data_IF_117976784023
#
_entry.id   IF_117976784023
#
_cell.length_a   1.000
_cell.length_b   1.000
_cell.length_c   1.000
_cell.angle_alpha   90.00
_cell.angle_beta   90.00
_cell.angle_gamma   90.00
#
_symmetry.space_group_name_H-M   'P 1'
#
loop_
_entity.id
_entity.type
_entity.pdbx_description
1 polymer ?
#
# COMPACT_ATOMS: atom_id res chain seq x y z
N UNK A 1 22.81 -1.38 5.40
CA UNK A 1 23.58 -2.38 4.33
C UNK A 1 23.87 -0.79 3.58
N UNK A 2 25.03 -1.52 2.79
CA UNK A 2 25.75 -0.43 2.06
C UNK A 2 24.79 -0.97 0.32
N UNK A 3 24.50 0.31 -0.21
CA UNK A 3 23.89 0.08 -1.34
C UNK A 3 22.33 -0.73 -1.35
N UNK A 4 21.83 -0.95 -0.20
CA UNK A 4 20.58 -1.51 -0.30
C UNK A 4 19.34 0.19 -0.77
N UNK A 5 18.30 0.06 -1.18
CA UNK A 5 17.21 0.81 -1.74
C UNK A 5 15.83 0.53 -0.83
N UNK A 6 15.54 1.52 -1.04
CA UNK A 6 14.20 1.23 -0.41
C UNK A 6 12.67 2.25 -0.99
N UNK A 7 12.06 1.14 -1.33
CA UNK A 7 11.04 1.78 -2.16
C UNK A 7 9.75 1.53 -0.55
N UNK A 8 9.14 2.42 -0.38
CA UNK A 8 8.27 3.24 0.56
C UNK A 8 6.99 3.45 -0.34
N UNK A 9 6.18 2.02 -0.82
CA UNK A 9 4.46 2.04 -0.92
C UNK A 9 3.35 2.99 0.02
N UNK A 10 2.74 3.59 -0.22
CA UNK A 10 2.04 4.37 0.30
C UNK A 10 0.44 4.47 -0.62
N UNK A 11 -0.45 4.43 0.27
CA UNK A 11 -1.97 4.41 -0.03
C UNK A 11 -2.58 5.10 0.87
N UNK A 12 -3.84 6.29 0.12
CA UNK A 12 -4.94 6.15 0.88
C UNK A 12 -5.41 5.68 2.15
N UNK A 13 -5.03 7.10 3.01
CA UNK A 13 -5.38 6.20 4.70
C UNK A 13 -6.52 5.66 4.69
N UNK A 14 -7.55 6.41 4.26
CA UNK A 14 -8.99 5.76 4.47
C UNK A 14 -9.28 4.56 3.95
N UNK A 15 -8.84 4.49 2.71
CA UNK A 15 -8.54 2.76 1.98
C UNK A 15 -7.87 1.88 2.86
N UNK A 16 -6.92 2.00 3.56
CA UNK A 16 -5.59 1.46 4.56
C UNK A 16 -6.61 0.89 5.76
N UNK A 17 -7.36 1.97 6.40
CA UNK A 17 -8.26 1.46 7.82
C UNK A 17 -8.84 0.64 7.42
N UNK A 18 -9.58 0.99 6.05
CA UNK A 18 -10.91 0.03 5.34
C UNK A 18 -10.59 -1.05 5.36
N UNK A 19 -9.66 -1.23 4.63
CA UNK A 19 -8.79 -2.89 4.42
C UNK A 19 -8.09 -3.48 6.11
N UNK A 20 -7.79 -2.80 6.42
CA UNK A 20 -7.28 -3.45 7.87
C UNK A 20 -8.80 -3.44 9.44
N UNK A 21 -9.35 -2.80 9.04
CA UNK A 21 -10.89 -3.12 9.89
C UNK A 21 -11.89 -4.58 9.26
N UNK A 22 -11.81 -4.55 7.78
CA UNK A 22 -12.01 -6.14 7.55
C UNK A 22 -11.29 -7.48 8.37
N UNK A 23 -9.97 -6.90 9.26
CA UNK A 23 -9.01 -8.27 9.95
C UNK A 23 -9.14 -8.00 11.06
N UNK A 24 -9.35 -7.06 11.78
CA UNK A 24 -9.12 -6.95 13.23
C UNK A 24 -10.56 -6.77 13.37
N UNK A 25 -11.61 -6.31 13.07
CA UNK A 25 -13.06 -6.14 13.54
C UNK A 25 -12.85 -5.15 14.45
N UNK A 26 -12.19 -3.89 14.29
CA UNK A 26 -11.51 -2.91 15.77
C UNK A 26 -10.84 -1.51 14.87
N UNK A 27 -11.68 -0.20 14.37
CA UNK A 27 -11.61 0.26 13.92
C UNK A 27 -10.59 1.45 14.35
N UNK A 28 -10.49 1.21 15.67
CA UNK A 28 -9.64 2.13 16.59
C UNK A 28 -8.04 1.44 16.32
N UNK A 29 -8.06 0.20 16.45
CA UNK A 29 -6.72 -0.62 16.10
C UNK A 29 -6.18 -0.26 14.98
N UNK A 30 -7.06 -0.08 13.32
CA UNK A 30 -7.15 -0.06 12.37
C UNK A 30 -5.99 1.29 12.18
N UNK A 31 -7.35 2.39 12.68
CA UNK A 31 -6.32 3.78 12.69
C UNK A 31 -5.26 3.95 12.98
N UNK A 32 -5.27 3.67 14.57
CA UNK A 32 -3.83 3.46 15.52
C UNK A 32 -2.82 3.31 14.44
N UNK A 33 -2.99 2.02 14.15
CA UNK A 33 -1.90 0.99 13.50
C UNK A 33 -1.55 1.56 11.88
N UNK A 34 -2.03 2.65 11.21
CA UNK A 34 -2.30 2.95 10.23
C UNK A 34 -1.39 4.32 10.31
N UNK A 35 -1.54 5.31 11.16
CA UNK A 35 -0.82 6.68 11.86
C UNK A 35 0.33 5.94 12.22
N UNK A 36 0.78 4.96 13.12
CA UNK A 36 1.54 4.67 13.56
C UNK A 36 2.43 3.97 12.47
N UNK A 37 2.16 3.19 11.58
CA UNK A 37 3.36 2.66 10.08
C UNK A 37 3.79 3.58 9.04
N UNK A 38 2.55 4.81 8.70
CA UNK A 38 2.92 6.05 8.24
C UNK A 38 3.48 6.81 8.54
N UNK A 39 3.56 7.38 9.76
CA UNK A 39 4.53 8.05 10.22
C UNK A 39 5.79 7.39 10.27
N UNK A 40 6.07 6.73 10.67
CA UNK A 40 7.37 5.42 10.47
C UNK A 40 7.70 5.29 8.89
N UNK A 41 7.07 5.56 8.06
CA UNK A 41 7.22 5.63 6.68
C UNK A 41 7.65 6.66 6.30
N UNK A 42 6.95 8.09 6.95
CA UNK A 42 7.30 9.60 6.67
C UNK A 42 8.97 10.04 7.14
N UNK A 43 9.02 9.48 8.49
CA UNK A 43 10.73 9.72 8.95
C UNK A 43 11.49 8.83 8.13
N UNK A 44 11.30 7.36 7.18
CA UNK A 44 12.02 6.66 6.49
C UNK A 44 12.62 7.65 5.32
N UNK A 45 11.26 8.57 4.59
CA UNK A 45 11.47 9.30 3.47
C UNK A 45 12.25 10.27 4.14
N UNK A 46 11.93 11.11 4.81
CA UNK A 46 13.03 12.47 5.62
C UNK A 46 14.35 12.35 5.79
N UNK A 47 14.57 11.21 6.32
CA UNK A 47 16.23 10.72 5.99
C UNK A 47 17.27 10.65 4.49
N UNK A 48 15.81 10.60 3.84
CA UNK A 48 16.36 10.48 2.13
C UNK A 48 16.86 8.59 2.05
N UNK A 49 17.23 9.06 0.49
CA UNK A 49 17.67 7.62 -0.07
C UNK A 49 16.35 6.38 0.03
N UNK A 50 15.25 6.85 -0.01
CA UNK A 50 14.11 5.86 -0.45
C UNK A 50 12.93 6.48 -1.56
N UNK A 51 12.48 5.78 -2.39
CA UNK A 51 11.68 6.31 -3.30
C UNK A 51 10.20 6.11 -2.89
N UNK A 52 9.48 6.88 -3.07
CA UNK A 52 7.58 6.79 -2.78
C UNK A 52 7.34 6.45 -3.53
N UNK A 53 6.16 5.49 -3.46
CA UNK A 53 5.45 4.73 -4.70
C UNK A 53 4.26 4.54 -4.11
N UNK A 54 3.22 5.58 -4.63
CA UNK A 54 1.99 5.73 -4.82
C UNK A 54 1.15 4.68 -5.20
N UNK A 55 0.04 4.15 -4.57
CA UNK A 55 -0.38 2.75 -4.80
C UNK A 55 -1.75 3.55 -5.96
N UNK A 56 -2.17 4.67 -5.45
CA UNK A 56 -3.14 5.66 -6.93
C UNK A 56 -2.30 6.11 -7.77
N UNK A 57 -0.88 6.07 -8.09
CA UNK A 57 -0.30 6.52 -9.27
C UNK A 57 -0.44 5.32 -10.19
N UNK A 58 0.25 4.45 -10.08
CA UNK A 58 0.48 2.75 -10.15
C UNK A 58 -0.83 2.40 -10.63
N UNK A 59 -2.40 2.70 -10.02
CA UNK A 59 -3.62 2.40 -10.65
C UNK A 59 -3.93 3.38 -11.84
N UNK A 60 -3.51 4.52 -11.44
CA UNK A 60 -3.95 5.09 -12.61
C UNK A 60 -3.02 5.22 -13.67
N UNK A 61 -1.56 4.97 -13.78
CA UNK A 61 -0.52 4.57 -14.83
C UNK A 61 0.55 3.59 -14.52
N UNK A 62 0.10 2.30 -14.22
CA UNK A 62 0.91 1.16 -14.39
C UNK A 62 2.34 1.04 -14.96
N UNK A 63 2.29 1.35 -16.00
CA UNK A 63 3.83 0.84 -17.03
C UNK A 63 4.64 2.27 -16.32
N UNK A 64 3.96 3.71 -16.20
CA UNK A 64 4.97 4.78 -15.95
C UNK A 64 5.10 4.90 -14.51
N UNK A 65 4.23 4.26 -13.38
CA UNK A 65 4.44 3.89 -11.81
C UNK A 65 5.67 2.68 -11.72
N UNK A 66 5.62 1.85 -12.91
CA UNK A 66 6.59 0.39 -12.57
C UNK A 66 7.75 0.81 -13.69
N UNK A 67 7.60 1.59 -14.35
CA UNK A 67 9.20 2.34 -14.96
C UNK A 67 10.31 2.85 -13.54
N UNK A 68 9.39 3.60 -12.93
CA UNK A 68 9.95 4.44 -11.81
C UNK A 68 10.66 3.79 -11.10
N UNK A 69 9.83 3.09 -10.35
CA UNK A 69 10.65 1.36 -9.64
C UNK A 69 11.85 1.30 -10.31
N UNK A 70 11.60 0.59 -11.44
CA UNK A 70 12.24 -0.21 -12.27
C UNK A 70 13.64 0.70 -12.31
N UNK A 71 14.00 1.98 -12.90
CA UNK A 71 14.90 2.69 -13.00
C UNK A 71 15.58 3.25 -11.53
N UNK A 72 14.73 3.34 -10.55
CA UNK A 72 15.60 3.65 -9.22
C UNK A 72 16.21 2.67 -8.51
N UNK A 73 15.67 0.98 -9.20
CA UNK A 73 16.17 -0.21 -8.49
C UNK A 73 17.60 -0.57 -9.82
N UNK A 74 17.57 -0.15 -11.02
CA UNK A 74 18.60 -0.16 -11.93
C UNK A 74 18.10 -1.00 -12.59
N UNK A 75 17.25 -1.87 -13.26
CA UNK A 75 16.30 -2.61 -13.93
C UNK A 75 15.84 -2.42 -14.80
N UNK A 76 16.08 -2.66 -16.16
CA UNK A 76 15.25 -2.66 -17.70
C UNK A 76 13.97 -2.89 -17.19
N UNK A 77 13.05 -1.58 -17.33
CA UNK A 77 11.39 -2.17 -17.49
C UNK A 77 11.15 -2.69 -18.83
N UNK A 78 10.29 -4.20 -18.43
CA UNK A 78 9.73 -4.78 -19.42
C UNK A 78 8.10 -4.52 -19.04
N UNK A 79 7.67 -4.66 -20.86
CA UNK A 79 5.83 -4.17 -20.57
C UNK A 79 4.97 -5.55 -19.52
N UNK A 80 5.83 -7.12 -20.37
CA UNK A 80 5.39 -8.13 -19.76
C UNK A 80 5.91 -8.15 -17.84
N UNK A 81 6.19 -7.35 -17.33
CA UNK A 81 6.17 -7.25 -15.80
C UNK A 81 5.04 -6.81 -15.23
N UNK A 82 3.95 -6.29 -15.95
CA UNK A 82 2.22 -6.05 -16.00
C UNK A 82 1.66 -7.50 -16.00
N UNK A 83 1.94 -8.39 -16.89
CA UNK A 83 1.31 -9.77 -16.66
C UNK A 83 1.91 -10.92 -16.31
N UNK A 84 2.25 -10.25 -14.57
CA UNK A 84 2.59 -11.04 -13.57
C UNK A 84 1.64 -11.91 -12.96
N UNK A 85 0.37 -11.87 -13.08
CA UNK A 85 -0.90 -13.03 -13.12
C UNK A 85 -1.07 -14.02 -13.65
N UNK A 86 -0.26 -14.13 -15.11
CA UNK A 86 0.06 -14.92 -15.88
C UNK A 86 0.84 -16.29 -15.55
N UNK A 87 1.34 -15.65 -14.64
CA UNK A 87 2.90 -16.98 -13.99
C UNK A 87 2.49 -16.90 -12.59
N UNK A 88 1.96 -18.07 -11.93
CA UNK A 88 1.37 -18.18 -10.77
C UNK A 88 2.69 -17.41 -10.35
N UNK A 89 2.54 -17.28 -8.70
CA UNK A 89 3.68 -17.29 -7.44
C UNK A 89 3.03 -17.65 -6.40
N UNK A 90 3.75 -18.59 -5.77
CA UNK A 90 3.45 -18.81 -4.33
C UNK A 90 3.78 -17.47 -3.41
N UNK A 91 3.05 -17.15 -2.58
CA UNK A 91 2.88 -15.91 -1.49
C UNK A 91 3.29 -16.63 -0.54
N UNK A 92 4.53 -16.24 -0.10
CA UNK A 92 5.09 -17.02 1.00
C UNK A 92 6.10 -18.69 1.08
N UNK A 93 6.53 -18.74 1.83
CA UNK A 93 7.63 -20.49 1.56
C UNK A 93 6.47 -21.06 2.49
N UNK A 94 5.95 -22.28 1.73
CA UNK A 94 5.56 -23.31 2.05
C UNK A 94 6.18 -23.98 3.31
N UNK A 95 5.32 -23.79 4.23
CA UNK A 95 4.74 -24.91 5.17
C UNK A 95 3.83 -24.10 7.17
N UNK A 96 2.89 -24.94 6.57
CA UNK A 96 1.86 -25.30 8.17
C UNK A 96 0.88 -24.65 8.36
N UNK A 97 0.55 -23.63 8.37
CA UNK A 97 -1.06 -22.77 8.33
C UNK A 97 -0.86 -21.31 7.16
N UNK A 98 -1.90 -21.85 6.41
CA UNK A 98 -2.39 -21.05 5.46
C UNK A 98 -4.03 -20.57 6.42
N UNK A 99 -3.49 -19.10 6.93
CA UNK A 99 -4.53 -18.42 7.74
C UNK A 99 -5.19 -17.82 6.35
N UNK A 100 -6.70 -17.76 6.52
CA UNK A 100 -8.05 -16.32 5.65
C UNK A 100 -7.10 -15.40 5.09
N UNK A 101 -5.85 -14.65 5.74
CA UNK A 101 -5.18 -13.73 5.12
C UNK A 101 -4.08 -13.80 4.24
N UNK A 102 -3.62 -15.14 4.17
CA UNK A 102 -2.07 -15.94 3.69
C UNK A 102 -3.04 -16.28 1.72
N UNK A 103 -4.35 -16.88 2.40
CA UNK A 103 -5.02 -17.31 1.28
C UNK A 103 -5.74 -16.36 0.39
N UNK A 104 -5.97 -14.82 1.21
CA UNK A 104 -6.62 -13.98 0.44
C UNK A 104 -5.40 -13.12 -0.53
N UNK A 105 -4.15 -13.16 0.00
CA UNK A 105 -3.15 -12.62 -0.70
C UNK A 105 -2.76 -13.46 -1.56
N UNK A 106 -2.57 -14.92 -0.98
CA UNK A 106 -2.15 -15.35 -2.75
C UNK A 106 -3.32 -15.82 -3.85
N UNK A 107 -4.54 -15.30 -3.50
CA UNK A 107 -5.36 -14.94 -4.67
C UNK A 107 -5.58 -13.83 -5.04
N UNK A 108 -4.88 -12.46 -3.93
CA UNK A 108 -4.94 -10.97 -5.09
C UNK A 108 -3.20 -10.95 -5.78
N UNK A 109 -2.38 -12.07 -5.59
CA UNK A 109 -1.01 -11.43 -6.27
C UNK A 109 -1.40 -12.60 -7.11
N UNK A 110 -2.00 -12.95 -7.34
CA UNK A 110 -2.31 -13.72 -8.85
C UNK A 110 -3.42 -13.69 -9.81
N UNK A 111 -4.21 -12.03 -9.20
CA UNK A 111 -5.02 -11.74 -10.24
C UNK A 111 -4.53 -10.35 -10.72
N UNK A 112 -5.03 -10.20 -12.13
CA UNK A 112 -4.38 -8.86 -12.90
C UNK A 112 -5.07 -7.41 -11.75
N UNK A 113 -3.83 -6.48 -12.53
CA UNK A 113 -4.56 -4.89 -11.45
C UNK A 113 -5.41 -4.89 -11.41
N UNK A 114 -6.34 -4.76 -10.10
CA UNK A 114 -7.11 -4.18 -10.07
C UNK A 114 -7.13 -3.08 -8.86
N UNK A 115 -8.49 -2.45 -8.92
CA UNK A 115 -8.62 -0.83 -8.64
C UNK A 115 -9.35 -1.31 -7.36
N UNK A 116 -8.71 -1.24 -5.84
CA UNK A 116 -9.44 -0.79 -4.79
C UNK A 116 -9.06 0.46 -4.30
N UNK A 117 -9.64 1.39 -4.87
CA UNK A 117 -9.36 2.82 -4.73
C UNK A 117 -10.62 3.08 -4.37
N UNK A 118 -11.20 3.86 -3.20
CA UNK A 118 -12.47 4.30 -2.80
C UNK A 118 -13.39 3.47 -2.00
N UNK A 119 -12.63 2.04 -1.45
CA UNK A 119 -13.26 0.96 -1.04
C UNK A 119 -13.84 1.29 0.66
N UNK A 120 -13.10 2.47 0.99
CA UNK A 120 -13.66 3.33 2.34
C UNK A 120 -14.54 3.61 2.67
N UNK A 121 -15.52 4.14 1.27
CA UNK A 121 -16.79 4.35 0.86
C UNK A 121 -17.88 3.59 1.46
N UNK A 122 -17.27 2.31 1.25
CA UNK A 122 -18.60 1.21 1.84
C UNK A 122 -18.27 0.53 3.02
N UNK A 123 -16.79 0.33 3.28
CA UNK A 123 -16.18 -0.80 4.31
C UNK A 123 -15.54 0.51 5.58
N UNK A 124 -15.69 1.70 5.61
CA UNK A 124 -15.33 2.66 6.77
C UNK A 124 -16.42 2.75 8.31
N UNK A 125 -16.34 2.54 8.84
CA UNK A 125 -17.41 2.78 9.39
C UNK A 125 -17.46 4.65 9.20
N UNK A 126 -18.96 4.80 9.62
CA UNK A 126 -19.09 6.40 9.52
C UNK A 126 -18.55 7.24 10.43
N UNK A 127 -18.07 8.56 10.19
CA UNK A 127 -17.45 9.64 11.08
C UNK A 127 -16.19 8.99 10.80
N UNK A 128 -15.74 7.98 10.89
CA UNK A 128 -14.16 7.31 10.88
C UNK A 128 -13.12 8.63 10.03
N UNK A 129 -13.91 8.76 8.74
CA UNK A 129 -13.61 9.29 7.77
C UNK A 129 -12.93 10.91 8.23
N UNK A 130 -13.87 11.50 9.35
CA UNK A 130 -13.42 12.75 10.07
C UNK A 130 -12.05 12.81 10.80
N UNK A 131 -11.90 11.60 11.33
CA UNK A 131 -10.62 11.45 11.95
C UNK A 131 -9.15 11.37 10.69
N UNK A 132 -9.23 11.62 9.54
CA UNK A 132 -8.15 11.62 8.99
C UNK A 132 -7.80 12.97 8.18
N UNK A 133 -9.01 14.04 8.81
CA UNK A 133 -8.93 15.43 8.49
C UNK A 133 -8.42 16.41 9.52
N UNK A 134 -7.97 15.42 10.85
CA UNK A 134 -7.76 16.18 12.33
C UNK A 134 -5.84 16.02 12.58
N UNK A 135 -5.74 16.42 13.42
CA UNK A 135 -4.16 16.39 14.12
C UNK A 135 -3.32 15.42 12.97
N UNK A 136 -2.36 14.64 13.74
CA UNK A 136 -1.39 13.82 12.93
C UNK A 136 -1.54 13.37 12.08
N UNK A 137 -2.99 13.01 11.81
CA UNK A 137 -3.63 11.80 10.47
C UNK A 137 -3.40 12.95 9.24
N UNK A 138 -3.98 14.14 9.40
CA UNK A 138 -3.94 15.35 8.77
C UNK A 138 -3.02 15.53 7.83
N UNK A 139 -1.82 15.48 8.75
CA UNK A 139 -0.11 15.83 8.45
C UNK A 139 0.01 14.91 7.75
N UNK A 140 0.25 13.52 8.05
CA UNK A 140 0.71 12.05 7.13
C UNK A 140 -0.25 11.98 6.12
N UNK A 141 -1.61 12.48 5.82
CA UNK A 141 -2.60 12.50 4.71
C UNK A 141 -2.14 13.64 3.73
N UNK A 142 -1.84 14.69 3.86
CA UNK A 142 -1.05 15.90 3.24
C UNK A 142 0.29 15.43 3.06
N UNK A 143 1.35 15.31 3.63
CA UNK A 143 2.64 14.43 2.99
C UNK A 143 2.37 13.85 2.09
N UNK A 144 1.41 13.12 2.41
CA UNK A 144 1.54 11.58 1.10
C UNK A 144 0.69 11.75 0.00
N UNK A 145 -0.03 13.41 -0.60
CA UNK A 145 -0.57 13.77 -1.01
C UNK A 145 -2.07 12.99 -1.31
N UNK A 146 -2.51 13.10 -0.25
CA UNK A 146 -3.97 12.66 0.19
C UNK A 146 -5.13 13.77 1.02
N UNK A 147 -4.44 14.58 1.48
CA UNK A 147 -4.88 15.97 1.77
C UNK A 147 -5.89 16.52 1.37
N UNK A 148 -7.09 15.64 0.77
CA UNK A 148 -8.02 16.68 -0.07
C UNK A 148 -9.21 15.31 0.00
#
# INVERSE_FOLDING_TARGET
MPGARFIISTRDGRDVVASLNKRYDDPEKSFARWVRDTAASKSCIERGDSLVWRYEDFISNPPDSLRSVCDFIGVTFRPEMLDYHEKPVIWGRQRSVRTEHSLRRWSLVNQPITDYRGIWRTNLPQGMEERFATGEARELMTFFGYGH
#
